data_IF_588962009092
#
_entry.id   IF_588962009092
#
_cell.length_a   1.000
_cell.length_b   1.000
_cell.length_c   1.000
_cell.angle_alpha   90.00
_cell.angle_beta   90.00
_cell.angle_gamma   90.00
#
_symmetry.space_group_name_H-M   'P 1'
#
loop_
_entity.id
_entity.type
_entity.pdbx_description
1 polymer ?
#
# COMPACT_ATOMS: atom_id res chain seq x y z
N UNK A 1 33.99 50.50 17.31
CA UNK A 1 34.13 50.15 18.81
C UNK A 1 33.25 49.67 19.60
N UNK A 2 34.38 48.30 20.05
CA UNK A 2 33.54 47.60 21.64
C UNK A 2 32.23 47.66 21.47
N UNK A 3 31.11 46.74 22.07
CA UNK A 3 31.91 45.40 22.56
C UNK A 3 31.52 44.14 21.73
N UNK A 4 31.71 43.01 21.62
CA UNK A 4 32.56 42.27 22.79
C UNK A 4 32.24 41.68 24.00
N UNK A 5 32.01 40.31 23.22
CA UNK A 5 31.72 39.21 24.76
C UNK A 5 30.86 38.67 25.29
N UNK A 6 30.44 37.96 25.67
CA UNK A 6 30.31 36.21 25.72
C UNK A 6 28.75 35.44 25.85
N UNK A 7 28.86 34.20 25.65
CA UNK A 7 29.75 32.81 26.08
C UNK A 7 29.37 32.11 25.01
N UNK A 8 30.39 31.46 24.88
CA UNK A 8 30.38 29.28 24.28
C UNK A 8 31.67 28.73 25.11
N UNK A 9 30.87 27.57 24.33
CA UNK A 9 31.60 25.95 24.90
C UNK A 9 30.64 25.23 25.99
N UNK A 10 30.55 24.07 26.45
CA UNK A 10 31.05 22.89 26.04
C UNK A 10 30.80 22.32 24.83
N UNK A 11 31.05 21.69 23.64
CA UNK A 11 31.65 20.53 23.89
C UNK A 11 31.23 19.14 24.26
N UNK A 12 31.22 17.61 23.72
CA UNK A 12 31.26 16.85 22.40
C UNK A 12 31.05 15.79 23.38
N UNK A 13 30.73 14.61 21.97
CA UNK A 13 31.04 13.15 22.99
C UNK A 13 29.96 12.25 23.11
N UNK A 14 29.40 11.58 22.77
CA UNK A 14 30.39 10.56 21.97
C UNK A 14 29.69 9.87 20.78
N UNK A 15 30.76 9.03 20.11
CA UNK A 15 30.06 8.34 18.61
C UNK A 15 30.59 7.15 18.97
N UNK A 16 29.78 5.92 18.43
CA UNK A 16 30.26 4.76 17.88
C UNK A 16 30.22 3.59 18.60
N UNK A 17 29.11 2.85 19.04
CA UNK A 17 29.50 0.84 19.39
C UNK A 17 29.02 0.62 17.73
N UNK A 18 29.54 0.05 16.70
CA UNK A 18 28.87 -0.99 15.86
C UNK A 18 29.56 -2.31 16.09
N UNK A 19 29.21 -3.31 16.75
CA UNK A 19 29.98 -4.97 16.73
C UNK A 19 28.76 -5.74 16.97
N UNK A 20 28.67 -6.65 15.95
CA UNK A 20 29.46 -7.53 14.88
C UNK A 20 29.58 -8.67 15.85
N UNK A 21 29.71 -10.11 15.29
CA UNK A 21 29.75 -11.32 15.72
C UNK A 21 28.45 -11.37 16.99
N UNK A 22 27.75 -12.76 17.10
CA UNK A 22 27.97 -13.81 15.96
C UNK A 22 27.26 -15.26 16.90
N UNK A 23 27.26 -16.05 16.00
CA UNK A 23 26.03 -17.40 16.49
C UNK A 23 26.44 -18.72 16.97
N UNK A 24 25.38 -19.13 17.03
CA UNK A 24 24.98 -20.30 17.40
C UNK A 24 25.19 -21.33 18.87
N UNK A 25 23.94 -21.94 19.58
CA UNK A 25 24.03 -22.89 20.17
C UNK A 25 24.31 -22.84 22.06
N UNK A 26 22.75 -23.26 22.31
CA UNK A 26 22.53 -24.10 22.74
C UNK A 26 22.68 -24.77 24.58
N UNK A 27 21.65 -24.87 25.45
CA UNK A 27 21.61 -26.02 26.10
C UNK A 27 21.93 -25.26 27.84
N UNK A 28 20.85 -25.51 28.44
CA UNK A 28 20.50 -25.82 29.87
C UNK A 28 20.82 -24.68 31.20
N UNK A 29 19.38 -25.27 31.96
CA UNK A 29 19.61 -25.04 33.74
C UNK A 29 19.96 -24.14 34.35
N UNK A 30 19.55 -23.21 35.30
CA UNK A 30 18.87 -23.30 36.33
C UNK A 30 18.36 -22.46 36.87
N UNK A 31 17.12 -21.79 37.34
CA UNK A 31 16.11 -22.21 38.51
C UNK A 31 16.75 -21.26 39.74
N UNK A 32 15.72 -20.64 40.42
CA UNK A 32 15.65 -19.72 41.41
C UNK A 32 15.45 -18.57 40.98
N UNK A 33 14.36 -17.04 41.49
CA UNK A 33 14.08 -17.33 42.80
C UNK A 33 12.75 -16.61 42.65
N UNK A 34 11.28 -17.09 43.39
CA UNK A 34 9.85 -16.82 43.77
C UNK A 34 10.28 -15.31 44.63
N UNK A 35 9.31 -14.46 44.37
CA UNK A 35 9.02 -13.53 45.39
C UNK A 35 7.43 -12.61 45.59
N UNK A 36 6.83 -14.01 45.86
CA UNK A 36 5.37 -13.83 46.18
C UNK A 36 4.56 -12.71 47.45
N UNK A 37 4.16 -11.69 46.95
CA UNK A 37 3.84 -11.14 48.20
C UNK A 37 2.42 -10.61 48.40
N UNK A 38 1.94 -11.98 49.54
CA UNK A 38 0.41 -11.99 49.87
C UNK A 38 0.41 -11.22 51.15
N UNK A 39 -1.03 -10.37 51.00
CA UNK A 39 -1.58 -9.62 52.13
C UNK A 39 -3.21 -10.17 52.44
N UNK A 40 -3.37 -10.45 53.82
CA UNK A 40 -4.18 -10.88 54.49
C UNK A 40 -5.47 -10.40 54.77
N UNK A 41 -6.84 -10.93 54.66
CA UNK A 41 -8.29 -10.50 55.04
C UNK A 41 -8.70 -10.33 56.13
N UNK A 42 -9.61 -9.74 56.34
CA UNK A 42 -10.63 -9.09 57.44
C UNK A 42 -11.77 -9.94 56.75
N UNK A 43 -12.36 -10.67 57.65
CA UNK A 43 -13.76 -10.72 57.84
C UNK A 43 -14.29 -10.07 59.12
N UNK A 44 -15.95 -9.74 59.05
CA UNK A 44 -16.96 -10.32 60.09
C UNK A 44 -18.14 -9.20 60.08
N UNK A 45 -19.51 -10.69 59.93
CA UNK A 45 -20.37 -10.27 60.67
C UNK A 45 -21.97 -9.25 60.53
N UNK A 46 -22.86 -9.85 59.66
CA UNK A 46 -24.68 -8.87 59.76
C UNK A 46 -24.62 -9.20 61.30
N UNK A 47 -26.37 -9.22 61.19
CA UNK A 47 -27.47 -9.39 60.99
C UNK A 47 -28.31 -7.87 61.01
N UNK A 48 -29.53 -8.08 61.00
CA UNK A 48 -30.87 -8.75 60.31
C UNK A 48 -32.10 -8.32 59.85
N UNK A 49 -32.71 -8.86 58.89
CA UNK A 49 -34.23 -8.69 58.62
C UNK A 49 -34.78 -7.55 58.86
N UNK A 50 -35.31 -7.05 57.01
CA UNK A 50 -37.24 -7.14 57.46
C UNK A 50 -37.51 -6.91 56.25
N UNK A 51 -38.87 -7.96 56.10
CA UNK A 51 -40.07 -7.66 55.23
C UNK A 51 -40.16 -7.64 53.91
N UNK A 52 -40.92 -8.23 53.57
CA UNK A 52 -40.98 -8.37 51.69
C UNK A 52 -42.65 -8.01 51.55
N UNK A 53 -43.21 -8.07 50.40
CA UNK A 53 -43.39 -6.92 49.47
C UNK A 53 -44.94 -6.63 48.79
N UNK A 54 -45.00 -5.19 48.52
CA UNK A 54 -46.01 -5.05 47.62
C UNK A 54 -46.08 -3.25 46.94
N UNK A 55 -45.83 -3.59 45.65
CA UNK A 55 -47.08 -2.91 44.99
C UNK A 55 -46.47 -2.45 43.69
N UNK A 56 -47.34 -2.17 42.31
CA UNK A 56 -47.34 -2.53 40.97
C UNK A 56 -47.43 -0.64 40.24
N UNK A 57 -46.29 -0.73 40.33
CA UNK A 57 -45.96 0.46 39.51
C UNK A 57 -45.46 0.08 37.91
N UNK A 58 -46.54 0.92 36.69
CA UNK A 58 -45.94 0.96 35.15
C UNK A 58 -45.03 1.25 34.67
N UNK A 59 -44.53 0.38 34.22
CA UNK A 59 -43.23 1.00 33.27
C UNK A 59 -43.95 2.23 32.44
N UNK A 60 -43.17 3.40 33.05
CA UNK A 60 -42.94 4.80 32.18
C UNK A 60 -42.32 4.57 30.76
N UNK A 61 -43.03 5.09 29.53
CA UNK A 61 -42.22 4.98 28.49
C UNK A 61 -41.48 5.98 28.53
N UNK A 62 -39.97 5.12 28.77
CA UNK A 62 -38.92 5.82 27.85
C UNK A 62 -39.14 5.91 26.28
N UNK A 63 -39.53 6.99 25.88
CA UNK A 63 -39.08 7.80 24.72
C UNK A 63 -37.83 7.31 24.59
N UNK A 64 -37.28 6.13 23.31
CA UNK A 64 -36.01 6.06 23.13
C UNK A 64 -35.73 7.39 22.55
N UNK A 65 -34.27 8.11 22.94
CA UNK A 65 -33.70 9.20 22.50
C UNK A 65 -33.21 7.91 21.37
N UNK A 66 -34.01 8.44 19.97
CA UNK A 66 -33.33 8.38 18.76
C UNK A 66 -31.64 9.19 19.09
N UNK A 67 -31.15 7.84 18.93
CA UNK A 67 -29.87 7.77 18.80
C UNK A 67 -29.41 8.01 16.82
N UNK A 68 -29.19 9.35 16.61
CA UNK A 68 -28.99 10.51 15.31
C UNK A 68 -27.54 9.11 14.95
N UNK A 69 -27.48 8.34 13.92
CA UNK A 69 -26.50 7.59 13.24
C UNK A 69 -25.13 9.15 13.00
N UNK A 70 -24.34 8.58 13.59
CA UNK A 70 -23.41 9.43 14.01
C UNK A 70 -22.68 10.38 12.23
N UNK A 71 -23.36 11.50 12.16
CA UNK A 71 -23.10 12.52 10.62
C UNK A 71 -21.92 12.37 10.10
N UNK A 72 -21.68 11.47 9.19
CA UNK A 72 -20.21 11.58 8.47
C UNK A 72 -19.45 12.88 7.88
N UNK A 73 -18.41 13.10 8.17
CA UNK A 73 -18.04 14.42 7.74
C UNK A 73 -17.36 14.20 6.25
N UNK A 74 -17.86 14.18 5.41
CA UNK A 74 -17.55 13.93 4.05
C UNK A 74 -16.75 15.41 3.20
N UNK A 75 -16.55 15.92 3.90
CA UNK A 75 -16.04 17.92 3.46
C UNK A 75 -14.85 17.46 2.86
N UNK A 76 -14.24 16.76 2.40
CA UNK A 76 -12.95 16.35 2.01
C UNK A 76 -12.98 15.67 0.71
N UNK A 77 -14.37 15.26 0.72
CA UNK A 77 -14.64 14.19 -0.35
C UNK A 77 -14.28 14.89 -1.67
N UNK A 78 -13.79 13.95 -2.80
CA UNK A 78 -13.10 14.22 -4.24
C UNK A 78 -13.66 12.84 -4.94
N UNK A 79 -14.58 13.75 -6.07
CA UNK A 79 -14.62 12.13 -7.25
C UNK A 79 -13.60 11.84 -7.70
N UNK A 80 -13.55 10.60 -8.50
CA UNK A 80 -12.42 9.67 -9.21
C UNK A 80 -12.30 10.90 -10.18
N UNK A 81 -12.54 11.79 -10.83
CA UNK A 81 -12.58 12.59 -12.02
C UNK A 81 -11.59 13.72 -11.19
N UNK A 82 -11.32 13.62 -10.11
CA UNK A 82 -10.24 14.66 -9.00
C UNK A 82 -9.01 13.59 -9.07
N UNK A 83 -8.88 12.51 -9.83
CA UNK A 83 -7.52 11.70 -9.70
C UNK A 83 -6.67 12.47 -10.58
N UNK A 84 -6.95 13.11 -11.94
CA UNK A 84 -6.51 13.55 -12.81
C UNK A 84 -5.77 15.12 -12.46
N UNK A 85 -6.50 15.68 -11.50
CA UNK A 85 -5.95 17.26 -11.06
C UNK A 85 -5.12 16.84 -9.86
N UNK A 86 -4.53 15.79 -9.22
CA UNK A 86 -3.79 15.53 -8.32
C UNK A 86 -2.76 14.70 -8.98
N UNK A 87 -1.90 14.26 -10.29
CA UNK A 87 -1.21 13.68 -10.63
C UNK A 87 0.22 14.68 -10.29
N UNK A 88 1.15 14.50 -9.75
CA UNK A 88 2.54 15.39 -9.81
C UNK A 88 3.56 15.49 -10.76
N UNK A 89 3.72 13.91 -11.88
CA UNK A 89 5.03 13.97 -12.75
C UNK A 89 4.45 13.39 -14.30
N UNK A 90 3.06 13.14 -14.50
CA UNK A 90 2.39 13.15 -15.38
C UNK A 90 2.79 13.74 -16.97
N UNK A 91 2.88 14.97 -16.51
CA UNK A 91 3.53 15.99 -17.49
C UNK A 91 5.26 16.38 -18.03
N UNK A 92 6.02 15.66 -17.46
CA UNK A 92 7.33 15.48 -17.82
C UNK A 92 7.36 14.04 -17.58
N UNK A 93 6.40 12.96 -17.27
CA UNK A 93 6.57 11.37 -17.39
C UNK A 93 7.74 10.94 -19.01
N UNK A 94 8.63 10.03 -18.42
CA UNK A 94 9.52 9.17 -19.24
C UNK A 94 8.34 8.28 -19.81
N UNK A 95 7.55 7.24 -19.06
CA UNK A 95 6.91 6.68 -19.55
C UNK A 95 5.45 6.87 -19.25
N UNK A 96 5.25 7.02 -20.73
CA UNK A 96 2.91 7.55 -20.44
C UNK A 96 2.55 6.34 -21.46
N UNK A 97 0.99 6.03 -20.53
CA UNK A 97 0.18 5.10 -21.54
C UNK A 97 -0.03 5.59 -22.40
N UNK A 98 -0.92 4.96 -23.35
CA UNK A 98 -1.91 5.19 -24.57
C UNK A 98 -3.55 4.30 -24.17
N UNK A 99 -4.29 4.52 -24.73
CA UNK A 99 -5.59 3.57 -24.74
C UNK A 99 -5.27 2.52 -25.23
N UNK A 100 -4.32 2.58 -26.52
CA UNK A 100 -3.98 0.99 -27.11
C UNK A 100 -2.63 0.84 -27.18
N UNK A 101 -2.07 0.92 -25.89
CA UNK A 101 -0.55 0.10 -25.18
C UNK A 101 -0.49 -0.59 -25.33
N UNK A 102 0.37 -1.81 -26.01
CA UNK A 102 0.39 -3.16 -25.61
C UNK A 102 1.31 -3.19 -24.63
N UNK A 103 1.29 -3.33 -23.51
CA UNK A 103 1.91 -3.55 -22.21
C UNK A 103 2.68 -4.82 -22.07
N UNK A 104 2.39 -5.74 -23.08
CA UNK A 104 2.40 -7.08 -22.56
C UNK A 104 3.67 -7.67 -22.55
N UNK A 105 4.53 -7.11 -23.76
CA UNK A 105 5.96 -7.40 -23.64
C UNK A 105 6.75 -6.57 -22.73
N UNK A 106 6.38 -5.84 -21.82
CA UNK A 106 7.57 -4.68 -21.14
C UNK A 106 6.87 -5.31 -20.24
N UNK A 107 6.12 -5.33 -18.92
CA UNK A 107 5.83 -5.97 -18.14
C UNK A 107 4.56 -6.93 -17.92
N UNK A 108 5.25 -7.50 -16.14
CA UNK A 108 4.81 -8.70 -16.46
C UNK A 108 4.99 -8.97 -15.03
N UNK A 109 4.46 -10.27 -14.06
CA UNK A 109 4.14 -10.58 -12.65
C UNK A 109 6.30 -10.95 -12.67
N UNK A 110 6.38 -10.68 -11.55
CA UNK A 110 7.86 -11.00 -10.95
C UNK A 110 7.50 -12.13 -9.56
N UNK A 111 7.93 -13.09 -9.77
CA UNK A 111 8.03 -14.70 -8.42
C UNK A 111 9.16 -14.61 -8.37
N UNK A 112 9.30 -14.86 -7.35
CA UNK A 112 10.77 -14.68 -7.03
C UNK A 112 11.00 -16.42 -6.94
N UNK A 113 10.29 -17.10 -6.48
CA UNK A 113 10.53 -18.53 -5.93
C UNK A 113 10.38 -19.59 -6.91
N UNK A 114 10.02 -18.83 -8.26
CA UNK A 114 9.50 -20.47 -9.19
C UNK A 114 9.37 -19.28 -10.49
N UNK A 115 9.93 -20.33 -11.40
CA UNK A 115 9.60 -19.67 -13.02
C UNK A 115 8.38 -21.01 -13.24
N UNK A 116 9.02 -22.26 -13.11
CA UNK A 116 8.16 -23.28 -13.60
C UNK A 116 7.39 -23.76 -13.09
N UNK A 117 6.88 -23.22 -11.97
CA UNK A 117 4.78 -23.58 -11.42
C UNK A 117 4.62 -21.86 -10.82
N UNK A 118 3.46 -21.58 -11.54
CA UNK A 118 2.50 -20.09 -11.03
C UNK A 118 1.90 -19.91 -10.24
N UNK A 119 1.56 -18.84 -9.77
CA UNK A 119 0.31 -18.34 -8.71
C UNK A 119 -0.69 -19.20 -9.57
N UNK A 120 -1.70 -19.91 -8.54
CA UNK A 120 -2.68 -20.58 -8.65
C UNK A 120 -2.17 -22.45 -9.11
N UNK A 121 -1.15 -22.30 -9.83
CA UNK A 121 -0.87 -24.12 -10.33
C UNK A 121 -1.32 -25.35 -8.82
N UNK A 122 -1.01 -26.36 -9.13
CA UNK A 122 -0.89 -27.31 -8.29
C UNK A 122 0.53 -27.15 -8.33
N UNK A 123 0.37 -26.90 -6.54
CA UNK A 123 1.99 -26.92 -6.15
C UNK A 123 2.88 -25.51 -6.14
N UNK A 124 2.31 -24.73 -6.52
CA UNK A 124 2.46 -23.35 -5.89
C UNK A 124 2.51 -23.45 -4.32
N UNK A 125 3.80 -22.46 -3.75
CA UNK A 125 4.03 -22.22 -2.19
C UNK A 125 4.12 -20.85 -2.26
N UNK A 126 4.41 -20.21 -3.42
CA UNK A 126 4.87 -18.50 -3.16
C UNK A 126 4.06 -17.80 -2.31
N UNK A 127 3.64 -16.73 -2.40
CA UNK A 127 3.32 -15.33 -1.48
C UNK A 127 2.29 -14.77 -2.64
N UNK A 128 2.81 -14.50 -4.30
CA UNK A 128 2.55 -13.48 -5.14
C UNK A 128 1.04 -13.92 -5.71
N UNK A 129 0.93 -12.49 -6.17
CA UNK A 129 -0.46 -12.57 -6.81
C UNK A 129 -1.04 -12.50 -8.04
N UNK A 130 -1.52 -13.33 -8.72
CA UNK A 130 -1.95 -13.09 -10.45
C UNK A 130 -2.40 -12.37 -11.02
N UNK A 131 -1.62 -11.40 -11.62
CA UNK A 131 -1.92 -9.93 -12.29
C UNK A 131 -2.03 -10.16 -13.72
N UNK A 132 -2.64 -9.56 -14.22
CA UNK A 132 -3.63 -9.08 -15.50
C UNK A 132 -3.22 -7.61 -16.04
N UNK A 133 -2.50 -7.79 -17.20
CA UNK A 133 -2.09 -6.09 -17.05
C UNK A 133 -2.78 -5.46 -18.06
N UNK A 134 -3.60 -4.34 -18.35
CA UNK A 134 -4.11 -3.83 -19.34
C UNK A 134 -3.84 -2.08 -19.26
N UNK A 135 -4.47 -1.47 -19.59
CA UNK A 135 -4.70 0.02 -20.10
C UNK A 135 -6.27 0.52 -19.93
N UNK A 136 -6.48 1.21 -19.18
CA UNK A 136 -7.59 1.96 -18.79
C UNK A 136 -7.46 3.59 -18.36
N UNK A 137 -8.52 3.56 -18.79
CA UNK A 137 -8.52 5.56 -19.21
C UNK A 137 -9.27 5.68 -17.35
N UNK A 138 -8.33 6.06 -16.06
CA UNK A 138 -8.69 6.55 -14.91
C UNK A 138 -8.80 8.33 -15.11
N UNK A 139 -10.21 9.10 -14.66
CA UNK A 139 -10.37 10.82 -14.88
C UNK A 139 -9.67 11.26 -16.49
N UNK A 140 -9.73 10.56 -17.17
CA UNK A 140 -9.44 10.67 -18.55
C UNK A 140 -7.70 10.76 -19.20
N UNK A 141 -6.97 9.92 -18.00
CA UNK A 141 -5.45 9.22 -18.13
C UNK A 141 -5.49 8.14 -18.11
N UNK A 142 -5.00 7.84 -19.58
CA UNK A 142 -4.18 6.31 -19.78
C UNK A 142 -3.34 5.73 -18.71
N UNK A 143 -4.44 4.75 -17.95
CA UNK A 143 -3.29 4.12 -16.82
C UNK A 143 -2.90 2.83 -17.03
N UNK A 144 -1.60 2.36 -16.49
CA UNK A 144 -1.62 0.67 -16.71
C UNK A 144 -2.33 0.33 -15.44
N UNK A 145 -3.62 -0.39 -15.64
CA UNK A 145 -4.42 -1.52 -14.89
C UNK A 145 -3.21 -2.55 -14.36
N UNK A 146 -3.05 -3.12 -13.16
CA UNK A 146 -3.02 -3.84 -12.25
C UNK A 146 -3.72 -4.99 -11.55
N UNK A 147 -4.73 -5.45 -12.60
CA UNK A 147 -5.87 -6.10 -12.09
C UNK A 147 -5.30 -7.80 -11.17
N UNK A 148 -5.77 -7.69 -9.99
CA UNK A 148 -5.61 -8.81 -9.26
C UNK A 148 -6.55 -10.11 -9.96
N UNK A 149 -6.41 -11.26 -9.95
CA UNK A 149 -6.93 -12.59 -10.13
C UNK A 149 -6.97 -13.35 -8.56
N UNK A 150 -8.09 -12.98 -8.00
CA UNK A 150 -8.41 -14.39 -6.67
C UNK A 150 -8.26 -16.01 -7.51
N UNK A 151 -7.14 -16.46 -7.80
CA UNK A 151 -6.93 -18.14 -7.25
C UNK A 151 -7.32 -18.59 -5.97
N UNK A 152 -7.22 -18.17 -4.95
CA UNK A 152 -7.19 -18.75 -3.65
C UNK A 152 -8.19 -18.53 -2.71
N UNK A 153 -9.62 -18.73 -3.27
CA UNK A 153 -10.51 -18.65 -2.34
C UNK A 153 -10.78 -19.64 -0.77
N UNK A 154 -9.83 -19.82 -0.44
CA UNK A 154 -9.56 -20.80 0.68
C UNK A 154 -8.76 -19.73 1.59
N UNK A 155 -8.09 -18.77 1.31
CA UNK A 155 -7.22 -17.85 2.44
C UNK A 155 -8.16 -17.08 2.58
N UNK A 156 -8.92 -17.22 4.37
CA UNK A 156 -10.07 -16.93 5.16
C UNK A 156 -9.22 -15.27 5.75
N UNK A 157 -8.24 -15.65 5.91
CA UNK A 157 -7.29 -14.48 6.65
C UNK A 157 -7.29 -13.05 5.78
N UNK A 158 -6.68 -13.54 4.20
CA UNK A 158 -6.63 -12.10 3.47
C UNK A 158 -7.48 -12.03 2.39
N UNK A 159 -8.56 -12.86 2.21
CA UNK A 159 -10.07 -12.98 1.77
C UNK A 159 -8.87 -13.50 0.12
N UNK A 160 -7.99 -14.04 -0.15
CA UNK A 160 -7.62 -14.93 -1.06
C UNK A 160 -6.49 -13.25 -1.76
N UNK A 161 -6.50 -12.26 -1.39
CA UNK A 161 -5.55 -11.48 -1.97
C UNK A 161 -4.24 -11.60 -1.53
N UNK A 162 -3.20 -11.56 -2.57
CA UNK A 162 -1.85 -12.42 -2.53
C UNK A 162 -1.28 -10.54 -3.01
N UNK A 163 0.35 -10.89 -2.71
CA UNK A 163 1.40 -10.05 -2.53
C UNK A 163 1.31 -9.64 -4.66
N UNK A 164 1.13 -8.47 -4.78
CA UNK A 164 1.37 -8.10 -6.19
C UNK A 164 2.79 -7.69 -5.84
N UNK A 165 3.00 -8.39 -7.48
CA UNK A 165 4.82 -8.42 -7.64
C UNK A 165 4.75 -8.17 -9.09
N UNK A 166 5.40 -6.63 -10.04
CA UNK A 166 5.06 -6.42 -11.08
C UNK A 166 6.54 -5.32 -11.72
N UNK A 167 7.47 -6.61 -12.80
CA UNK A 167 8.73 -5.78 -13.09
C UNK A 167 8.57 -5.00 -14.48
N UNK A 168 8.79 -4.45 -14.86
CA UNK A 168 8.98 -3.55 -16.61
C UNK A 168 10.42 -3.70 -16.61
N UNK A 169 10.31 -4.40 -17.96
CA UNK A 169 11.30 -4.70 -18.74
C UNK A 169 12.12 -3.60 -19.26
N UNK A 170 13.35 -3.23 -18.48
CA UNK A 170 14.44 -1.87 -19.10
C UNK A 170 15.20 -2.20 -20.37
N UNK A 171 15.67 -3.40 -20.20
CA UNK A 171 16.17 -3.90 -21.73
C UNK A 171 15.08 -3.74 -22.96
N UNK A 172 13.82 -4.15 -22.91
CA UNK A 172 12.79 -4.00 -23.42
C UNK A 172 12.56 -1.92 -23.97
N UNK A 173 12.19 -1.94 -23.00
CA UNK A 173 11.92 -0.34 -22.77
C UNK A 173 12.77 0.32 -23.57
N UNK A 174 13.63 -0.12 -23.29
CA UNK A 174 15.44 0.96 -23.61
C UNK A 174 16.38 0.41 -25.04
N UNK A 175 15.18 -0.73 -25.68
CA UNK A 175 16.17 -1.06 -26.53
C UNK A 175 16.87 -0.64 -27.68
N UNK A 176 15.94 0.07 -28.46
CA UNK A 176 16.68 0.88 -29.77
C UNK A 176 17.73 2.12 -29.05
N UNK A 177 18.02 2.58 -27.97
CA UNK A 177 18.96 3.32 -27.28
C UNK A 177 19.50 2.94 -25.81
N UNK A 178 19.97 1.44 -25.84
CA UNK A 178 19.94 0.76 -24.29
C UNK A 178 20.92 1.69 -23.40
N UNK A 179 21.84 2.55 -24.42
CA UNK A 179 22.81 3.05 -23.27
C UNK A 179 22.44 4.28 -22.62
N UNK A 180 20.77 4.81 -22.72
CA UNK A 180 20.44 5.91 -21.91
C UNK A 180 20.17 5.15 -20.28
N UNK A 181 19.77 3.61 -20.47
CA UNK A 181 19.26 3.29 -18.66
C UNK A 181 21.05 3.23 -17.83
N UNK A 182 22.12 3.60 -18.57
CA UNK A 182 23.18 3.40 -17.45
C UNK A 182 23.19 4.42 -16.87
N UNK A 183 22.52 5.15 -17.03
CA UNK A 183 22.84 6.78 -16.64
C UNK A 183 21.43 7.24 -15.62
N UNK A 184 20.42 6.65 -15.30
CA UNK A 184 19.30 6.67 -14.61
C UNK A 184 19.93 6.14 -13.33
N UNK A 185 19.90 7.47 -12.64
CA UNK A 185 20.15 7.47 -10.86
C UNK A 185 19.04 7.38 -9.81
N UNK A 186 17.53 8.12 -10.66
CA UNK A 186 16.44 7.76 -9.69
C UNK A 186 15.68 7.24 -10.60
N UNK A 187 14.45 6.77 -9.93
CA UNK A 187 13.28 6.36 -10.53
C UNK A 187 12.15 6.78 -9.75
N UNK A 188 11.03 7.51 -10.27
CA UNK A 188 9.77 7.73 -9.79
C UNK A 188 8.49 6.92 -10.38
N UNK A 189 7.63 6.19 -9.63
CA UNK A 189 6.55 5.84 -10.13
C UNK A 189 5.47 6.44 -9.49
N UNK A 190 4.70 6.98 -10.85
CA UNK A 190 3.25 7.62 -9.89
C UNK A 190 1.85 6.23 -9.96
N UNK A 191 1.57 6.18 -8.48
CA UNK A 191 0.95 4.94 -8.42
C UNK A 191 -0.39 6.05 -7.57
N UNK A 192 -1.78 4.86 -8.84
CA UNK A 192 -3.25 5.53 -7.96
C UNK A 192 -3.69 4.35 -7.59
N UNK A 193 -4.56 4.06 -6.05
CA UNK A 193 -4.99 3.12 -5.80
C UNK A 193 -7.11 3.46 -5.96
N UNK A 194 -7.65 2.24 -6.25
CA UNK A 194 -9.24 2.99 -6.04
C UNK A 194 -9.74 1.61 -5.78
N UNK A 195 -10.57 1.71 -4.77
CA UNK A 195 -11.29 0.72 -3.51
C UNK A 195 -12.71 0.28 -4.49
N UNK A 196 -12.86 -0.75 -5.08
CA UNK A 196 -13.79 -1.85 -5.51
C UNK A 196 -14.97 -1.75 -4.30
N UNK A 197 -14.76 -2.10 -3.32
CA UNK A 197 -15.22 -2.69 -2.40
C UNK A 197 -15.31 -2.07 -1.20
N UNK A 198 -15.71 -2.18 0.10
CA UNK A 198 -16.10 -2.01 1.14
C UNK A 198 -14.29 -2.21 2.18
N UNK A 199 -13.93 -1.15 3.04
CA UNK A 199 -12.25 -1.49 3.52
C UNK A 199 -12.87 -2.41 4.91
N UNK A 200 -11.94 -3.20 4.81
CA UNK A 200 -12.06 -4.50 5.39
C UNK A 200 -11.46 -4.39 6.70
N UNK A 201 -11.85 -3.91 8.30
CA UNK A 201 -11.22 -4.30 9.72
C UNK A 201 -10.98 -4.96 10.36
N UNK A 202 -10.21 -4.96 11.36
CA UNK A 202 -10.72 -5.62 12.58
C UNK A 202 -11.87 -5.97 13.17
N UNK A 203 -12.59 -4.67 13.32
CA UNK A 203 -13.94 -4.46 14.10
C UNK A 203 -15.22 -4.71 12.88
N UNK A 204 -14.92 -4.99 11.63
CA UNK A 204 -15.82 -4.50 10.83
C UNK A 204 -15.57 -4.37 9.73
N UNK A 205 -16.58 -4.21 8.63
CA UNK A 205 -16.44 -3.47 7.25
C UNK A 205 -16.84 -2.04 7.44
N UNK A 206 -16.32 -1.14 6.55
CA UNK A 206 -16.55 0.42 6.78
C UNK A 206 -16.63 1.05 5.60
N UNK A 207 -16.31 2.17 4.93
CA UNK A 207 -16.89 2.58 3.46
C UNK A 207 -16.31 1.81 2.69
N UNK A 208 -16.16 2.67 1.62
CA UNK A 208 -15.57 2.17 -0.01
C UNK A 208 -14.41 2.95 0.21
N UNK A 209 -13.69 2.75 0.51
CA UNK A 209 -12.35 3.74 0.58
C UNK A 209 -10.94 3.03 0.43
N UNK A 210 -9.52 3.79 0.47
CA UNK A 210 -8.24 3.37 -0.21
C UNK A 210 -8.20 3.43 1.50
N UNK A 211 -8.27 2.75 2.65
CA UNK A 211 -7.77 3.34 4.15
C UNK A 211 -6.30 2.88 4.07
N UNK A 212 -5.56 2.01 3.65
CA UNK A 212 -3.75 1.76 3.82
C UNK A 212 -3.65 1.17 2.49
N UNK A 213 -3.27 1.10 1.78
CA UNK A 213 -1.93 0.59 0.85
C UNK A 213 -0.70 1.03 0.49
N UNK A 214 0.05 -0.07 0.52
CA UNK A 214 1.72 0.77 0.63
C UNK A 214 2.53 -0.70 0.16
N UNK A 215 3.77 -0.54 0.02
CA UNK A 215 4.61 -1.60 -0.78
C UNK A 215 5.78 -1.05 -0.96
N UNK A 216 6.79 -1.25 -2.04
CA UNK A 216 7.82 -1.38 -1.96
C UNK A 216 8.19 -1.47 -3.53
N UNK A 217 9.40 -0.57 -3.73
CA UNK A 217 9.90 -0.29 -5.38
C UNK A 217 11.49 -1.00 -5.06
N UNK A 218 12.54 -1.73 -6.31
CA UNK A 218 13.49 -1.38 -6.40
C UNK A 218 14.26 -2.00 -7.72
N UNK A 219 14.77 -2.54 -7.58
CA UNK A 219 15.45 -3.33 -9.34
C UNK A 219 16.02 -4.94 -8.93
N UNK A 220 15.35 -5.42 -10.24
CA UNK A 220 16.05 -6.60 -10.11
C UNK A 220 17.10 -6.83 -11.53
N UNK A 221 18.50 -7.24 -10.69
CA UNK A 221 19.05 -7.15 -11.87
C UNK A 221 20.39 -8.18 -12.47
N UNK A 222 20.26 -8.82 -13.32
CA UNK A 222 20.45 -10.12 -13.87
C UNK A 222 20.32 -11.13 -12.73
N UNK A 223 19.07 -11.03 -12.46
CA UNK A 223 18.16 -12.22 -12.03
C UNK A 223 18.64 -12.15 -9.95
N UNK A 224 19.27 -10.75 -9.80
CA UNK A 224 19.49 -10.54 -8.22
C UNK A 224 18.45 -9.39 -8.09
N UNK A 225 17.75 -9.53 -7.16
CA UNK A 225 17.22 -8.24 -6.56
C UNK A 225 17.60 -7.61 -5.34
N UNK A 226 17.87 -6.38 -5.83
CA UNK A 226 18.32 -5.40 -5.14
C UNK A 226 17.65 -4.90 -3.88
N UNK A 227 16.47 -5.39 -3.37
CA UNK A 227 15.93 -4.55 -1.97
C UNK A 227 14.91 -3.87 -2.08
N UNK A 228 14.28 -3.44 -1.19
CA UNK A 228 13.33 -2.43 -0.99
C UNK A 228 14.50 -0.85 -1.35
N UNK A 229 14.03 -0.25 -2.69
CA UNK A 229 15.01 1.06 -2.77
C UNK A 229 14.14 2.24 -2.21
N UNK A 230 12.96 2.10 -2.66
CA UNK A 230 11.67 3.09 -1.94
C UNK A 230 10.83 2.56 -1.52
N UNK A 231 10.06 2.51 -0.68
CA UNK A 231 8.14 2.31 -0.25
C UNK A 231 7.35 3.43 -0.59
N UNK A 232 6.29 3.00 -0.34
CA UNK A 232 5.18 3.62 -0.42
C UNK A 232 3.98 2.85 0.33
N UNK A 233 3.39 4.25 0.77
CA UNK A 233 2.34 4.21 1.59
C UNK A 233 1.11 4.88 1.12
N UNK A 234 0.03 4.69 0.63
CA UNK A 234 -1.08 5.69 0.36
C UNK A 234 -2.58 5.25 1.33
N UNK A 235 -2.84 6.28 1.09
CA UNK A 235 -4.67 6.08 2.14
C UNK A 235 -5.24 7.57 0.85
N UNK A 236 -6.62 7.38 1.30
CA UNK A 236 -7.58 8.22 0.17
C UNK A 236 -7.47 9.76 1.34
N UNK A 237 -7.49 9.46 2.73
CA UNK A 237 -6.91 10.82 3.56
C UNK A 237 -6.11 10.54 4.38
N UNK A 238 -4.86 11.44 4.27
CA UNK A 238 -3.68 10.99 4.97
C UNK A 238 -3.91 12.30 6.66
N UNK A 239 -4.84 11.72 7.04
CA UNK A 239 -4.96 12.63 8.17
C UNK A 239 -6.14 11.58 9.03
N UNK A 240 -7.38 12.66 9.84
CA UNK A 240 -8.58 12.32 10.48
C UNK A 240 -9.93 11.73 10.27
N UNK A 241 -10.35 11.78 8.69
CA UNK A 241 -11.07 11.23 7.97
C UNK A 241 -10.93 11.05 6.56
N UNK A 242 -11.00 9.25 6.32
CA UNK A 242 -11.20 8.62 5.29
C UNK A 242 -11.76 8.96 4.26
N UNK A 243 -12.25 9.06 3.24
CA UNK A 243 -13.68 9.55 2.35
C UNK A 243 -13.18 9.44 1.44
N UNK A 244 -12.01 8.82 0.59
CA UNK A 244 -12.34 9.23 -1.16
C UNK A 244 -12.51 7.80 -1.15
N UNK A 245 -12.78 7.37 -2.29
CA UNK A 245 -12.92 5.95 -2.75
C UNK A 245 -11.39 5.33 -3.62
N UNK A 246 -10.72 6.51 -3.44
CA UNK A 246 -9.28 6.70 -4.15
C UNK A 246 -7.98 6.71 -3.26
N UNK A 247 -6.70 6.29 -3.86
CA UNK A 247 -5.54 7.60 -3.25
C UNK A 247 -4.54 7.62 -4.26
N UNK A 248 -3.58 8.40 -3.81
CA UNK A 248 -2.25 8.41 -4.70
C UNK A 248 -1.08 8.85 -4.01
N UNK A 249 0.18 8.40 -4.64
CA UNK A 249 1.22 8.82 -4.03
C UNK A 249 2.25 8.72 -5.55
N UNK A 250 3.36 9.62 -5.26
CA UNK A 250 4.71 9.16 -6.30
C UNK A 250 5.66 9.02 -5.16
N UNK A 251 6.22 7.42 -5.21
CA UNK A 251 7.32 6.50 -4.93
C UNK A 251 8.39 6.65 -5.50
N UNK A 252 9.76 6.46 -5.23
CA UNK A 252 10.83 7.22 -5.39
C UNK A 252 12.10 6.12 -4.95
N UNK A 253 13.07 5.69 -5.73
CA UNK A 253 13.99 5.00 -5.60
C UNK A 253 15.12 5.71 -6.07
N UNK A 254 16.00 5.93 -5.62
CA UNK A 254 17.60 6.62 -6.19
C UNK A 254 18.88 5.07 -6.15
N UNK A 255 18.57 4.92 -7.35
CA UNK A 255 18.59 3.48 -7.61
C UNK A 255 20.44 3.68 -8.01
N UNK A 256 20.80 5.06 -8.14
CA UNK A 256 22.28 5.26 -8.47
C UNK A 256 23.17 5.47 -7.04
N UNK A 257 22.69 5.39 -5.86
CA UNK A 257 23.52 5.07 -4.69
C UNK A 257 24.11 3.44 -4.16
N UNK A 258 23.44 2.64 -5.06
CA UNK A 258 23.91 1.60 -4.89
C UNK A 258 24.35 0.58 -6.36
N UNK A 259 25.42 0.43 -6.23
CA UNK A 259 25.86 -0.09 -7.44
C UNK A 259 25.74 -1.23 -8.18
N UNK A 260 24.77 -2.01 -7.52
CA UNK A 260 24.31 -3.23 -8.21
C UNK A 260 22.85 -2.76 -8.47
N UNK A 261 22.05 -1.90 -7.87
CA UNK A 261 20.72 -1.38 -7.93
C UNK A 261 20.87 -0.75 -9.33
N UNK A 262 21.59 -0.06 -9.45
CA UNK A 262 22.05 0.37 -10.89
C UNK A 262 21.73 -0.25 -12.13
N UNK A 263 21.10 0.08 -13.23
CA UNK A 263 20.96 -0.66 -14.82
C UNK A 263 22.17 -1.03 -15.69
N UNK A 264 22.51 -1.51 -16.06
CA UNK A 264 23.48 -1.70 -16.88
C UNK A 264 23.14 -2.45 -18.24
N UNK A 265 23.24 -1.79 -19.23
CA UNK A 265 22.65 -2.21 -20.48
C UNK A 265 23.20 -3.58 -21.22
N UNK A 266 24.57 -3.80 -20.31
CA UNK A 266 25.53 -5.04 -20.86
C UNK A 266 24.79 -6.48 -20.27
N UNK A 267 23.42 -6.41 -18.94
CA UNK A 267 22.79 -7.25 -18.02
C UNK A 267 21.95 -7.64 -19.16
N UNK A 268 21.62 -9.49 -19.06
CA UNK A 268 21.11 -9.95 -19.98
C UNK A 268 19.62 -9.77 -19.25
N UNK A 269 19.39 -9.30 -18.00
CA UNK A 269 18.31 -8.65 -17.56
C UNK A 269 18.30 -7.40 -16.22
N UNK A 270 17.08 -6.17 -16.68
CA UNK A 270 17.36 -5.23 -16.03
C UNK A 270 15.60 -4.85 -15.35
N UNK A 271 15.29 -4.92 -14.55
CA UNK A 271 13.69 -4.65 -14.11
C UNK A 271 13.53 -3.79 -13.15
N UNK A 272 12.74 -2.44 -13.38
CA UNK A 272 12.51 -1.57 -11.99
C UNK A 272 11.23 -2.70 -12.03
N UNK A 273 10.99 -2.50 -10.28
CA UNK A 273 10.45 -3.76 -9.60
C UNK A 273 9.45 -2.78 -8.69
N UNK A 274 7.96 -3.10 -9.12
CA UNK A 274 7.39 -2.31 -7.85
C UNK A 274 6.19 -3.40 -7.00
N UNK A 275 6.26 -3.56 -5.61
CA UNK A 275 5.17 -4.71 -5.20
C UNK A 275 4.28 -4.02 -4.69
N UNK A 276 3.68 -4.02 -4.27
CA UNK A 276 2.14 -4.16 -2.81
C UNK A 276 2.08 -5.05 -2.08
N UNK A 277 2.34 -4.41 -0.94
CA UNK A 277 1.82 -5.68 0.68
C UNK A 277 0.16 -6.21 0.38
N UNK A 278 0.09 -7.26 0.87
CA UNK A 278 -1.23 -7.90 0.99
C UNK A 278 -2.12 -7.22 1.66
N UNK A 279 -3.71 -6.66 1.53
CA UNK A 279 -4.58 -5.55 1.88
C UNK A 279 -5.81 -6.71 1.69
N UNK A 280 -6.79 -6.43 2.69
CA UNK A 280 -7.87 -7.75 2.76
C UNK A 280 -9.65 -7.34 2.09
N UNK A 281 -8.81 -6.36 1.00
CA UNK A 281 -10.17 -5.50 -0.06
C UNK A 281 -9.72 -5.30 -1.04
N UNK A 282 -10.65 -5.69 -1.99
CA UNK A 282 -10.57 -5.28 -3.12
C UNK A 282 -10.32 -4.06 -3.76
N UNK A 283 -8.94 -3.65 -3.98
CA UNK A 283 -8.37 -2.47 -4.73
C UNK A 283 -7.28 -2.31 -5.66
N UNK A 284 -8.17 -1.83 -6.58
CA UNK A 284 -7.18 -1.89 -8.07
C UNK A 284 -5.92 -0.89 -7.69
N UNK A 285 -4.72 -1.70 -8.36
CA UNK A 285 -3.39 -0.84 -8.25
C UNK A 285 -3.35 -0.79 -9.88
N UNK A 286 -2.89 1.07 -9.89
CA UNK A 286 -2.99 1.97 -11.21
C UNK A 286 -1.45 2.40 -10.93
N UNK A 287 -0.50 2.50 -12.56
CA UNK A 287 0.71 3.08 -12.53
C UNK A 287 0.47 4.13 -13.29
N UNK A 288 -0.15 5.50 -13.13
CA UNK A 288 -0.40 6.61 -13.82
C UNK A 288 1.10 6.57 -14.76
N UNK A 289 2.52 7.12 -14.15
CA UNK A 289 3.26 7.00 -14.94
C UNK A 289 4.69 6.62 -14.16
N UNK A 290 5.87 6.76 -15.15
CA UNK A 290 7.10 6.40 -14.46
C UNK A 290 7.76 7.59 -14.59
N UNK A 291 8.63 7.95 -14.23
CA UNK A 291 9.91 9.11 -14.17
C UNK A 291 11.47 8.56 -14.31
N UNK A 292 12.21 8.76 -15.12
CA UNK A 292 13.80 8.23 -15.27
C UNK A 292 14.68 9.40 -15.07
N UNK A 293 15.24 9.68 -14.33
CA UNK A 293 16.12 10.59 -13.73
C UNK A 293 17.46 10.36 -13.87
N UNK A 294 18.42 11.36 -14.25
CA UNK A 294 19.90 11.49 -14.11
C UNK A 294 20.16 11.77 -12.96
N UNK A 295 21.72 11.94 -12.45
CA UNK A 295 22.40 12.12 -11.24
C UNK A 295 21.73 13.77 -10.55
N UNK A 296 21.91 14.29 -11.71
CA UNK A 296 21.68 16.29 -11.78
C UNK A 296 20.21 16.68 -11.91
N UNK A 297 19.22 15.26 -11.96
CA UNK A 297 17.48 15.37 -12.26
C UNK A 297 17.25 15.83 -13.06
N UNK A 298 17.94 15.73 -14.19
CA UNK A 298 17.21 15.43 -15.43
C UNK A 298 16.22 14.35 -16.23
N UNK A 299 15.29 14.60 -16.66
CA UNK A 299 14.45 13.64 -17.34
C UNK A 299 15.26 12.80 -18.09
N UNK A 300 15.25 11.55 -18.45
CA UNK A 300 15.88 10.61 -19.19
C UNK A 300 14.74 10.33 -19.66
N UNK A 301 14.16 10.34 -21.11
CA UNK A 301 13.08 9.83 -21.81
C UNK A 301 13.54 8.63 -22.58
N UNK A 302 12.20 7.55 -22.28
CA UNK A 302 12.72 6.62 -23.22
C UNK A 302 12.43 6.95 -24.54
N UNK A 303 13.16 5.97 -25.47
CA UNK A 303 12.73 6.01 -26.93
C UNK A 303 11.81 6.02 -27.83
N UNK A 304 11.45 6.77 -29.16
CA UNK A 304 10.08 6.33 -29.34
C UNK A 304 9.49 5.50 -29.63
N UNK A 305 8.64 4.84 -29.44
CA UNK A 305 7.71 3.59 -30.18
C UNK A 305 8.14 2.29 -28.84
N UNK A 306 9.20 2.84 -27.92
CA UNK A 306 9.30 1.87 -26.54
C UNK A 306 7.67 0.92 -26.34
N UNK A 307 6.72 1.41 -25.89
CA UNK A 307 5.31 0.97 -25.59
C UNK A 307 5.02 1.11 -27.56
N UNK A 308 4.58 -0.37 -27.59
CA UNK A 308 3.99 -0.49 -28.80
C UNK A 308 2.39 -0.21 -28.54
N UNK A 309 1.44 0.31 -29.77
CA UNK A 309 0.40 0.44 -29.94
C UNK A 309 -0.38 -0.59 -30.69
N UNK A 310 -2.05 -0.62 -30.46
CA UNK A 310 -2.57 -1.87 -30.86
C UNK A 310 -3.21 -2.43 -30.38
N UNK A 311 -2.85 -2.58 -29.13
CA UNK A 311 -3.88 -3.64 -27.93
C UNK A 311 -5.14 -3.50 -28.22
N UNK A 312 -5.67 -3.90 -27.00
CA UNK A 312 -7.51 -3.96 -27.47
C UNK A 312 -7.74 -4.25 -26.33
N UNK A 313 -7.94 -3.91 -25.06
CA UNK A 313 -8.40 -4.08 -24.01
C UNK A 313 -10.20 -4.10 -23.82
N UNK A 314 -10.79 -4.93 -22.79
CA UNK A 314 -12.02 -4.13 -22.61
C UNK A 314 -12.00 -2.97 -21.66
N UNK A 315 -12.79 -1.92 -22.20
CA UNK A 315 -13.27 -1.06 -21.21
C UNK A 315 -14.12 -0.56 -20.37
N UNK A 316 -13.96 -0.72 -19.14
CA UNK A 316 -14.94 -0.83 -17.62
C UNK A 316 -14.88 0.55 -17.61
N UNK A 317 -16.18 1.22 -17.55
CA UNK A 317 -16.12 2.85 -16.65
C UNK A 317 -16.10 3.08 -15.83
N UNK A 318 -14.83 3.63 -15.16
CA UNK A 318 -15.19 3.56 -13.69
C UNK A 318 -16.38 4.89 -12.77
N UNK A 319 -17.34 4.42 -12.07
CA UNK A 319 -18.15 4.94 -11.42
C UNK A 319 -17.17 5.16 -10.15
N UNK A 320 -17.74 6.48 -9.55
CA UNK A 320 -17.51 6.78 -8.30
C UNK A 320 -19.02 6.29 -7.84
N UNK A 321 -18.11 5.43 -6.22
CA UNK A 321 -19.02 4.86 -5.33
C UNK A 321 -20.10 6.06 -4.95
N UNK A 322 -21.21 5.56 -5.03
CA UNK A 322 -22.63 6.79 -4.77
C UNK A 322 -21.98 7.78 -3.87
N UNK A 323 -22.85 8.87 -4.13
CA UNK A 323 -21.48 10.21 -4.27
C UNK A 323 -21.59 10.20 -2.69
N UNK A 324 -21.43 9.85 -1.43
CA UNK A 324 -21.83 10.73 -0.29
C UNK A 324 -20.80 9.65 0.99
N UNK A 325 -19.84 8.45 0.41
CA UNK A 325 -18.85 7.76 1.70
C UNK A 325 -19.50 7.41 2.63
N UNK A 326 -21.21 7.49 2.90
CA UNK A 326 -21.86 7.23 4.12
C UNK A 326 -21.57 5.74 4.12
N UNK A 327 -21.53 5.43 5.21
CA UNK A 327 -21.63 3.96 5.94
C UNK A 327 -22.99 4.36 6.37
N UNK A 328 -24.22 3.79 5.64
CA UNK A 328 -25.09 3.50 6.35
C UNK A 328 -24.77 2.29 7.37
N UNK A 329 -25.81 2.46 8.64
CA UNK A 329 -25.21 1.69 9.45
C UNK A 329 -27.21 1.15 9.93
N UNK A 330 -27.19 -0.50 9.94
CA UNK A 330 -28.83 -0.99 10.84
C UNK A 330 -28.98 -0.62 12.12
N UNK A 331 -30.30 -0.77 12.98
CA UNK A 331 -30.49 -0.85 14.12
C UNK A 331 -29.69 -1.56 14.99
N UNK A 332 -29.04 -2.72 14.46
CA UNK A 332 -28.10 -3.30 14.92
C UNK A 332 -26.61 -3.19 14.80
N UNK A 333 -26.30 -1.91 14.28
CA UNK A 333 -24.93 -1.94 14.35
C UNK A 333 -24.18 -1.96 13.39
N UNK A 334 -24.84 -3.04 12.27
CA UNK A 334 -24.39 -3.35 10.73
C UNK A 334 -24.01 -2.87 9.70
N UNK A 335 -23.41 -2.43 9.00
CA UNK A 335 -23.48 -1.77 7.60
C UNK A 335 -23.94 -2.30 6.43
N UNK A 336 -25.15 -0.98 6.65
CA UNK A 336 -26.21 -1.28 5.86
C UNK A 336 -25.32 -0.70 4.13
N UNK A 337 -25.67 -0.94 2.71
CA UNK A 337 -25.56 -0.52 1.56
C UNK A 337 -26.82 -0.87 0.71
N UNK A 338 -27.83 -0.14 0.81
CA UNK A 338 -28.88 -0.15 0.04
C UNK A 338 -29.08 1.21 -0.75
N UNK A 339 -29.85 1.44 -1.79
CA UNK A 339 -30.12 2.25 -2.38
C UNK A 339 -31.10 3.30 -2.50
#
# INVERSE_FOLDING_TARGET
MKKVLAMTLALTMSALMFASCGDETDSSESKAEATTTTTTAAETEAPAESEAPAESEAPAETTAEEDEAPAVDNSNWKPLSAIADSLEDIDNASVKFAPDSDVTGIISCFYEDSEDVKPGEEGYDGDEAKINFSVQEVAGVPMLKCDEEIYDTADEENNGHKTLKIKVDMNKLFAAQPELMDNIFNIKVELVAIANEQAVYDDGLGPITVGWYGGAMGTNNNGAWNGNMGTYDMASDQGEGWCNQWAHCVTSARIGLKDKAKFNHEYETNYTTIMSWIVKSDIDLYIADIVFEDDAGNVIAVPEGAIPGGASYEQEELVDADSDGIIEYAEDGTVVLEK
#
